data_IF_181759611490
#
_entry.id   IF_181759611490
#
_cell.length_a   1.000
_cell.length_b   1.000
_cell.length_c   1.000
_cell.angle_alpha   90.00
_cell.angle_beta   90.00
_cell.angle_gamma   90.00
#
_symmetry.space_group_name_H-M   'P 1'
#
loop_
_entity.id
_entity.type
_entity.pdbx_description
1 polymer ?
#
# COMPACT_ATOMS: atom_id res chain seq x y z
N UNK A 1 10.02 0.37 32.24
CA UNK A 1 8.56 0.74 32.72
C UNK A 1 8.07 -0.33 31.81
N UNK A 2 6.74 -0.62 32.08
CA UNK A 2 6.12 -1.50 31.17
C UNK A 2 5.13 -0.49 30.46
N UNK A 3 4.71 -1.17 29.47
CA UNK A 3 3.75 -0.48 28.40
C UNK A 3 2.50 0.16 28.89
N UNK A 4 2.08 -0.68 30.05
CA UNK A 4 0.37 -0.41 30.66
C UNK A 4 0.63 0.78 31.34
N UNK A 5 1.94 0.78 31.61
CA UNK A 5 2.28 1.88 32.79
C UNK A 5 1.98 3.75 31.59
N UNK A 6 1.74 3.78 30.13
CA UNK A 6 1.91 4.70 29.80
C UNK A 6 0.46 5.18 29.16
N UNK A 7 0.07 6.24 30.05
CA UNK A 7 -0.68 6.79 30.42
C UNK A 7 -1.05 8.45 29.79
N UNK A 8 -0.05 8.63 29.72
CA UNK A 8 0.67 10.40 29.46
C UNK A 8 2.02 10.63 28.72
N UNK A 9 2.17 11.71 28.24
CA UNK A 9 3.32 12.00 27.65
C UNK A 9 4.62 11.69 28.57
N UNK A 10 4.57 11.94 29.67
CA UNK A 10 5.84 12.09 30.80
C UNK A 10 6.12 10.38 30.91
N UNK A 11 4.98 9.66 30.41
CA UNK A 11 5.26 7.86 30.75
C UNK A 11 5.61 7.55 29.64
N UNK A 12 5.27 7.89 28.21
CA UNK A 12 5.65 7.53 27.31
C UNK A 12 7.12 8.21 26.78
N UNK A 13 7.71 9.29 27.25
CA UNK A 13 8.74 9.55 27.82
C UNK A 13 9.63 8.57 28.38
N UNK A 14 9.76 7.79 29.58
CA UNK A 14 9.82 7.71 30.56
C UNK A 14 9.78 5.75 30.08
N UNK A 15 9.07 5.79 29.21
CA UNK A 15 8.93 4.07 28.67
C UNK A 15 10.23 4.07 27.17
N UNK A 16 10.43 5.49 26.80
CA UNK A 16 11.32 5.55 25.36
C UNK A 16 12.46 5.49 26.28
N UNK A 17 13.18 6.35 26.72
CA UNK A 17 14.37 6.06 27.72
C UNK A 17 14.58 4.83 28.76
N UNK A 18 13.88 4.12 29.02
CA UNK A 18 13.70 2.79 30.01
C UNK A 18 14.49 1.83 28.35
N UNK A 19 14.48 2.00 27.28
CA UNK A 19 14.53 1.02 25.79
C UNK A 19 16.42 0.82 26.24
N UNK A 20 16.88 -0.41 26.17
CA UNK A 20 18.12 -0.88 25.79
C UNK A 20 18.65 0.51 24.72
N UNK A 21 20.21 1.20 25.40
CA UNK A 21 20.37 2.13 24.72
C UNK A 21 22.41 2.11 24.96
N UNK A 22 22.67 1.03 25.40
CA UNK A 22 24.23 0.60 25.77
C UNK A 22 25.20 0.76 23.90
N UNK A 23 24.76 0.28 23.30
CA UNK A 23 25.44 0.48 22.01
C UNK A 23 24.80 1.25 20.77
N UNK A 24 25.11 1.51 19.90
CA UNK A 24 24.63 2.38 18.68
C UNK A 24 23.54 2.12 17.86
N UNK A 25 23.24 0.62 18.07
CA UNK A 25 22.14 -0.41 17.24
C UNK A 25 20.90 0.00 18.38
N UNK A 26 21.35 -0.20 19.53
CA UNK A 26 20.32 -0.06 20.59
C UNK A 26 19.83 0.96 20.52
N UNK A 27 20.38 2.49 20.59
CA UNK A 27 20.09 3.73 20.05
C UNK A 27 19.42 3.71 19.17
N UNK A 28 19.70 3.44 17.83
CA UNK A 28 19.20 3.23 16.88
C UNK A 28 17.77 2.94 16.42
N UNK A 29 17.72 1.80 17.32
CA UNK A 29 16.68 1.20 17.22
C UNK A 29 15.22 1.76 18.08
N UNK A 30 16.00 2.23 19.15
CA UNK A 30 14.92 2.89 20.22
C UNK A 30 14.60 4.17 19.42
N UNK A 31 15.27 4.79 18.68
CA UNK A 31 15.55 6.21 17.76
C UNK A 31 14.14 5.78 16.56
N UNK A 32 14.24 4.50 15.77
CA UNK A 32 13.31 3.97 14.75
C UNK A 32 11.85 3.48 15.75
N UNK A 33 11.88 3.08 16.92
CA UNK A 33 10.87 2.86 17.45
C UNK A 33 10.00 4.48 17.94
N UNK A 34 10.78 5.11 18.43
CA UNK A 34 10.21 6.35 18.71
C UNK A 34 9.60 7.72 17.38
N UNK A 35 10.53 6.97 16.40
CA UNK A 35 9.95 7.67 15.21
C UNK A 35 8.62 7.39 14.70
N UNK A 36 8.27 5.55 14.70
CA UNK A 36 7.20 4.99 13.90
C UNK A 36 5.99 5.24 15.00
N UNK A 37 5.91 5.16 16.15
CA UNK A 37 5.12 5.72 16.70
C UNK A 37 4.58 7.16 16.47
N UNK A 38 5.42 8.26 16.59
CA UNK A 38 5.20 10.01 16.53
C UNK A 38 4.77 9.90 14.90
N UNK A 39 5.14 9.26 13.80
CA UNK A 39 4.76 8.99 12.92
C UNK A 39 3.07 8.82 12.40
N UNK A 40 3.17 7.44 13.02
CA UNK A 40 1.53 7.08 13.20
C UNK A 40 0.61 7.62 14.04
N UNK A 41 1.37 8.33 15.28
CA UNK A 41 0.21 9.53 15.87
C UNK A 41 -0.05 10.49 14.64
N UNK A 42 0.23 11.47 14.00
CA UNK A 42 0.32 12.10 13.37
C UNK A 42 -0.80 11.54 12.10
N UNK A 43 -0.18 10.32 11.40
CA UNK A 43 -1.48 9.88 10.40
C UNK A 43 -2.64 9.88 10.91
N UNK A 44 -2.66 9.41 11.99
CA UNK A 44 -3.95 9.13 12.83
C UNK A 44 -5.03 10.32 12.63
N UNK A 45 -4.02 11.68 13.07
CA UNK A 45 -5.11 12.97 13.19
C UNK A 45 -4.62 13.78 11.80
N UNK A 46 -4.36 12.70 10.83
CA UNK A 46 -4.33 13.72 9.19
C UNK A 46 -5.77 13.94 8.04
N UNK A 47 -6.38 13.14 9.15
CA UNK A 47 -8.34 13.61 8.40
C UNK A 47 -8.70 14.78 8.92
N UNK A 48 -8.45 15.20 10.20
CA UNK A 48 -8.87 16.72 10.67
C UNK A 48 -7.64 17.81 10.03
N UNK A 49 -6.88 17.50 9.65
CA UNK A 49 -5.77 18.61 8.46
C UNK A 49 -6.48 18.96 7.46
N UNK A 50 -6.87 17.59 6.71
CA UNK A 50 -7.62 18.14 5.45
C UNK A 50 -8.84 18.43 5.37
N UNK A 51 -9.93 17.68 6.52
CA UNK A 51 -11.09 18.63 6.60
C UNK A 51 -10.93 20.18 6.92
N UNK A 52 -10.45 20.19 7.60
CA UNK A 52 -9.81 21.85 7.93
C UNK A 52 -9.48 22.60 6.20
N UNK A 53 -8.20 22.23 5.62
CA UNK A 53 -7.78 22.82 4.20
C UNK A 53 -9.09 22.35 3.65
N UNK A 54 -9.93 21.71 3.93
CA UNK A 54 -10.79 22.03 2.86
C UNK A 54 -12.35 23.17 2.98
N UNK A 55 -12.37 23.29 4.14
CA UNK A 55 -13.10 24.69 4.22
C UNK A 55 -12.85 25.80 4.09
N UNK A 56 -14.01 26.98 3.88
CA UNK A 56 -13.88 28.16 3.24
C UNK A 56 -12.46 28.99 3.40
N UNK A 57 -12.04 28.82 2.14
CA UNK A 57 -10.69 30.30 2.19
C UNK A 57 -10.48 31.12 2.80
N UNK A 58 -11.63 31.58 3.53
CA UNK A 58 -11.61 33.18 4.10
C UNK A 58 -11.64 32.65 5.91
N UNK A 59 -11.29 31.39 5.36
CA UNK A 59 -11.38 31.22 7.48
C UNK A 59 -10.36 30.41 7.08
N UNK A 60 -9.32 29.71 6.53
CA UNK A 60 -8.39 29.11 6.41
C UNK A 60 -7.22 30.01 5.81
N UNK A 61 -7.53 30.93 4.82
CA UNK A 61 -6.47 31.41 4.49
C UNK A 61 -5.62 31.13 2.94
N UNK A 62 -4.32 31.59 3.09
CA UNK A 62 -3.71 30.55 2.05
C UNK A 62 -3.07 29.08 2.23
N UNK A 63 -3.60 28.54 3.20
CA UNK A 63 -3.28 27.17 4.33
C UNK A 63 -3.13 26.59 2.95
N UNK A 64 -1.86 25.46 2.99
CA UNK A 64 -1.75 24.31 1.93
C UNK A 64 -1.31 23.52 3.02
N UNK A 65 -1.94 22.12 3.22
CA UNK A 65 -2.09 21.23 3.71
C UNK A 65 -0.17 19.97 3.41
N UNK A 66 0.03 20.66 2.16
CA UNK A 66 1.68 20.05 1.72
C UNK A 66 2.86 19.93 2.25
N UNK A 67 2.91 20.94 3.10
CA UNK A 67 4.16 21.28 4.72
C UNK A 67 4.40 19.82 5.29
N UNK A 68 2.62 20.26 5.64
CA UNK A 68 2.24 18.75 6.72
C UNK A 68 2.13 17.54 6.26
N UNK A 69 1.55 17.64 5.09
CA UNK A 69 2.31 15.89 4.49
C UNK A 69 3.17 15.55 4.12
N UNK A 70 4.15 16.53 3.51
CA UNK A 70 5.63 16.27 3.61
C UNK A 70 6.38 16.00 4.42
N UNK A 71 5.86 16.79 5.58
CA UNK A 71 6.75 16.15 7.25
C UNK A 71 6.04 15.22 7.85
N UNK A 72 5.04 14.17 7.09
CA UNK A 72 4.43 13.17 7.47
C UNK A 72 4.98 11.82 7.17
N UNK A 73 5.26 12.04 5.69
CA UNK A 73 6.10 11.58 4.69
C UNK A 73 7.52 11.56 5.06
N UNK A 74 8.34 12.27 5.13
CA UNK A 74 9.56 12.48 5.77
C UNK A 74 9.31 11.50 7.10
N UNK A 75 8.71 11.28 8.01
CA UNK A 75 8.59 11.35 9.17
C UNK A 75 9.06 9.05 9.22
N UNK A 76 7.94 8.94 8.05
CA UNK A 76 7.61 7.56 7.92
C UNK A 76 9.00 6.60 7.79
N UNK A 77 9.89 7.50 6.65
CA UNK A 77 10.90 7.45 5.76
C UNK A 77 12.01 6.96 6.95
N UNK A 78 12.47 7.92 7.57
CA UNK A 78 13.25 8.32 8.53
C UNK A 78 12.95 7.00 9.42
N UNK A 79 12.03 6.13 9.58
CA UNK A 79 11.64 5.10 10.37
C UNK A 79 12.54 4.33 9.97
N UNK A 80 12.39 3.70 8.47
CA UNK A 80 13.79 2.62 7.60
C UNK A 80 14.94 2.77 7.64
N UNK A 81 15.16 4.25 7.53
CA UNK A 81 16.62 4.64 7.39
C UNK A 81 16.85 5.76 7.85
N UNK A 82 17.90 6.65 8.10
CA UNK A 82 18.24 7.98 8.79
C UNK A 82 19.78 7.80 7.27
N UNK A 83 19.07 9.00 6.40
CA UNK A 83 20.62 9.47 5.50
C UNK A 83 20.33 11.01 6.14
N UNK A 84 21.48 11.52 5.56
CA UNK A 84 22.00 12.78 5.13
C UNK A 84 20.87 13.67 4.40
N UNK A 85 20.41 13.09 3.56
CA UNK A 85 19.57 13.72 2.53
C UNK A 85 18.08 13.90 3.37
N UNK A 86 17.37 12.68 4.19
CA UNK A 86 16.06 12.72 4.75
C UNK A 86 16.12 14.06 5.84
N UNK A 87 17.65 13.87 6.45
CA UNK A 87 17.76 14.50 7.84
C UNK A 87 17.26 16.01 7.15
N UNK A 88 18.22 16.73 6.13
CA UNK A 88 18.09 17.85 5.21
C UNK A 88 16.89 18.20 5.16
N UNK A 89 15.96 17.10 3.87
CA UNK A 89 14.65 17.30 3.81
C UNK A 89 13.69 17.43 4.89
N UNK A 90 13.29 16.90 6.19
CA UNK A 90 13.01 17.56 7.21
C UNK A 90 12.85 18.41 7.63
N UNK A 91 14.34 19.15 7.69
CA UNK A 91 15.17 20.20 8.43
C UNK A 91 14.15 21.22 7.49
N UNK A 92 13.97 21.55 6.35
CA UNK A 92 13.51 22.17 5.10
C UNK A 92 11.73 21.70 5.56
N UNK A 93 11.29 21.16 5.41
CA UNK A 93 9.93 20.53 5.97
C UNK A 93 9.22 21.23 6.61
N UNK A 94 10.30 21.24 8.03
CA UNK A 94 9.47 21.70 9.44
C UNK A 94 9.14 23.29 8.90
N UNK A 95 10.69 23.62 8.72
CA UNK A 95 10.38 25.22 8.25
C UNK A 95 9.45 25.80 7.62
N UNK A 96 8.97 25.40 6.52
CA UNK A 96 7.77 25.48 6.29
C UNK A 96 6.19 24.93 6.80
N UNK A 97 6.03 23.96 7.41
CA UNK A 97 5.16 24.07 8.69
C UNK A 97 5.22 24.77 9.38
N UNK A 98 6.26 25.98 10.42
CA UNK A 98 6.11 26.47 11.21
C UNK A 98 5.70 28.16 10.15
N UNK A 99 6.25 28.34 9.12
CA UNK A 99 6.00 29.19 8.63
C UNK A 99 4.31 29.43 7.89
N UNK A 100 3.80 28.34 7.79
CA UNK A 100 2.39 27.88 7.70
C UNK A 100 1.23 28.03 8.42
N UNK A 101 1.95 27.89 9.56
CA UNK A 101 1.07 27.98 10.96
C UNK A 101 1.20 28.94 11.57
N UNK A 102 1.44 29.88 11.13
CA UNK A 102 1.11 31.56 12.38
C UNK A 102 -0.12 32.17 12.39
N UNK A 103 -0.77 31.68 11.66
CA UNK A 103 -2.15 32.03 11.22
C UNK A 103 -3.09 30.95 11.60
N UNK A 104 -3.06 29.73 12.64
CA UNK A 104 -4.00 28.34 12.56
C UNK A 104 -4.57 28.39 13.98
N UNK A 105 -5.94 28.21 14.04
CA UNK A 105 -6.81 27.32 15.27
C UNK A 105 -6.43 25.94 15.99
N UNK A 106 -6.05 25.90 17.32
CA UNK A 106 -6.09 24.95 17.96
C UNK A 106 -5.72 23.26 17.80
N UNK A 107 -6.97 23.21 16.70
CA UNK A 107 -7.21 21.93 16.02
C UNK A 107 -6.14 20.91 15.14
N UNK A 108 -5.69 22.15 14.29
CA UNK A 108 -4.59 21.70 13.41
C UNK A 108 -3.33 22.22 13.67
N UNK A 109 -2.96 23.14 14.89
CA UNK A 109 -1.58 23.21 16.14
C UNK A 109 -1.48 21.87 16.25
N UNK A 110 -2.75 21.20 16.29
CA UNK A 110 -2.14 19.85 16.64
C UNK A 110 -1.67 18.92 15.74
N UNK A 111 -2.22 18.70 14.60
CA UNK A 111 -1.71 17.82 13.16
C UNK A 111 -0.28 18.23 13.13
N UNK A 112 -0.20 19.72 12.55
CA UNK A 112 0.94 20.23 12.32
C UNK A 112 2.13 20.00 13.49
N UNK A 113 1.94 20.44 14.25
CA UNK A 113 2.93 19.95 15.63
C UNK A 113 3.18 19.08 15.77
N UNK A 114 2.20 17.90 15.36
CA UNK A 114 2.20 16.52 15.68
C UNK A 114 3.37 16.15 14.43
N UNK A 115 2.62 16.37 13.15
CA UNK A 115 4.21 15.85 11.95
C UNK A 115 5.23 16.10 12.30
N UNK A 116 5.30 18.23 12.33
CA UNK A 116 5.96 18.98 12.70
C UNK A 116 7.13 18.24 13.75
N UNK A 117 6.62 17.70 14.98
CA UNK A 117 7.22 16.84 16.01
C UNK A 117 7.87 15.89 15.57
N UNK A 118 7.04 14.91 14.97
CA UNK A 118 7.83 13.57 14.43
C UNK A 118 8.78 13.48 13.24
N UNK A 119 9.26 14.51 12.54
CA UNK A 119 10.18 15.32 12.00
C UNK A 119 11.03 15.69 12.68
N UNK A 120 11.01 16.42 13.79
CA UNK A 120 11.72 17.45 14.10
C UNK A 120 12.45 16.06 15.27
N UNK A 121 11.96 15.21 15.85
CA UNK A 121 12.42 13.93 15.84
C UNK A 121 13.70 12.89 15.53
N UNK A 122 13.28 13.06 14.60
CA UNK A 122 14.39 12.37 13.27
C UNK A 122 15.77 13.32 13.39
N UNK A 123 15.60 14.17 13.29
CA UNK A 123 16.64 15.51 12.91
C UNK A 123 17.34 15.67 14.46
N UNK A 124 16.76 15.18 15.34
CA UNK A 124 17.47 15.45 17.12
C UNK A 124 18.32 14.57 17.16
N UNK A 125 19.65 14.13 17.35
CA UNK A 125 20.24 12.78 17.95
C UNK A 125 20.39 12.82 19.20
N UNK A 126 20.01 12.25 19.76
CA UNK A 126 20.14 12.21 21.51
C UNK A 126 19.02 11.70 22.72
N UNK A 127 19.33 12.04 23.49
CA UNK A 127 18.04 12.29 24.64
C UNK A 127 17.35 13.66 24.26
N UNK A 128 17.40 14.84 23.84
CA UNK A 128 16.48 15.33 23.14
C UNK A 128 15.31 15.25 22.54
N UNK A 129 15.84 13.98 21.55
CA UNK A 129 14.74 13.30 20.58
C UNK A 129 13.56 12.71 21.43
N UNK A 130 14.03 11.84 22.75
CA UNK A 130 12.68 11.41 23.24
C UNK A 130 11.84 12.50 23.61
N UNK A 131 11.77 13.63 24.16
CA UNK A 131 11.32 14.82 24.40
C UNK A 131 10.29 15.09 23.38
N UNK A 132 10.64 15.38 22.06
CA UNK A 132 9.84 15.70 20.82
C UNK A 132 8.98 14.46 20.07
N UNK A 133 9.68 13.40 20.39
CA UNK A 133 9.17 12.24 20.11
C UNK A 133 7.33 12.08 20.91
N UNK A 134 7.57 12.61 22.17
CA UNK A 134 6.46 12.67 22.93
C UNK A 134 5.67 13.65 23.15
N UNK A 135 6.28 14.94 22.62
CA UNK A 135 5.51 16.22 22.11
C UNK A 135 4.65 15.89 21.19
N UNK A 136 5.30 15.44 20.13
CA UNK A 136 4.62 14.57 18.59
C UNK A 136 3.10 14.17 19.20
N UNK A 137 3.55 13.01 19.94
CA UNK A 137 2.05 11.85 20.38
C UNK A 137 1.13 12.91 21.17
N UNK A 138 1.86 13.77 22.18
CA UNK A 138 0.68 14.51 22.64
C UNK A 138 -0.45 15.49 22.00
N UNK A 139 0.98 16.22 21.29
CA UNK A 139 0.09 17.32 20.54
C UNK A 139 -0.96 16.52 19.92
N UNK A 140 -0.69 15.57 19.28
CA UNK A 140 -1.83 14.72 18.27
C UNK A 140 -3.19 13.65 19.08
N UNK A 141 -2.63 13.67 20.52
CA UNK A 141 -3.59 13.63 21.57
C UNK A 141 -4.98 14.64 22.11
N UNK A 142 -4.67 16.27 21.82
CA UNK A 142 -5.37 17.19 22.16
C UNK A 142 -6.14 17.29 21.36
N UNK A 143 -7.04 16.72 20.18
CA UNK A 143 -7.83 16.31 19.53
C UNK A 143 -8.71 15.21 19.65
N UNK A 144 -9.62 15.41 20.26
CA UNK A 144 -10.70 14.60 20.91
C UNK A 144 -9.92 12.88 21.31
N UNK A 145 -10.15 12.68 22.34
CA UNK A 145 -9.79 11.57 23.44
C UNK A 145 -8.48 11.18 23.54
N UNK A 146 -7.79 12.33 24.48
CA UNK A 146 -6.41 12.15 24.56
C UNK A 146 -5.91 10.61 25.19
N UNK A 147 -7.06 9.62 25.79
CA UNK A 147 -7.06 8.70 26.57
C UNK A 147 -7.22 7.58 25.42
N UNK A 148 -8.18 7.67 24.04
CA UNK A 148 -8.20 6.60 22.99
C UNK A 148 -6.82 6.57 22.27
N UNK A 149 -6.18 8.25 22.25
CA UNK A 149 -4.94 8.18 21.37
C UNK A 149 -3.85 7.88 22.24
N UNK A 150 -3.62 7.64 23.76
CA UNK A 150 -3.14 6.44 24.24
C UNK A 150 -2.91 4.99 24.70
N UNK A 151 -4.29 4.67 24.51
CA UNK A 151 -4.84 3.44 24.12
C UNK A 151 -3.71 3.10 22.84
N UNK A 152 -4.09 3.22 21.41
CA UNK A 152 -3.08 3.06 20.81
C UNK A 152 -1.88 3.74 20.25
N UNK A 153 -1.23 4.54 21.09
CA UNK A 153 0.25 4.71 21.62
C UNK A 153 0.29 3.50 22.44
N UNK A 154 -0.39 3.08 23.64
CA UNK A 154 0.16 1.57 23.99
C UNK A 154 0.50 0.61 23.39
N UNK A 155 -0.76 0.67 22.17
CA UNK A 155 -0.85 -0.53 21.18
C UNK A 155 0.59 -1.05 20.32
N UNK A 156 0.85 0.21 19.90
CA UNK A 156 2.00 0.34 18.82
C UNK A 156 3.01 -0.30 19.75
N UNK A 157 3.39 0.48 20.83
CA UNK A 157 4.71 0.17 21.84
C UNK A 157 4.55 -1.46 21.93
N UNK A 158 3.29 -1.80 22.23
CA UNK A 158 3.06 -3.64 22.61
C UNK A 158 3.44 -4.34 21.70
N UNK A 159 3.24 -4.30 20.60
CA UNK A 159 3.32 -4.57 19.27
C UNK A 159 5.23 -4.52 18.73
N UNK A 160 5.64 -3.43 19.29
CA UNK A 160 6.95 -3.06 19.11
C UNK A 160 7.57 -3.67 19.67
N UNK A 161 7.54 -4.06 21.09
CA UNK A 161 8.18 -4.95 22.14
C UNK A 161 8.15 -6.52 21.59
N UNK A 162 7.03 -6.98 21.02
CA UNK A 162 7.09 -8.46 20.23
C UNK A 162 7.55 -8.75 18.59
N UNK A 163 8.83 -7.23 18.60
CA UNK A 163 9.22 -7.74 17.43
C UNK A 163 8.55 -7.10 16.05
N UNK A 164 7.34 -6.83 15.95
CA UNK A 164 5.92 -6.21 15.19
C UNK A 164 6.90 -4.98 14.46
N UNK A 165 6.34 -5.31 12.85
CA UNK A 165 6.52 -4.23 11.89
C UNK A 165 5.25 -3.17 11.64
N UNK A 166 5.45 -1.77 12.57
CA UNK A 166 4.40 -1.32 12.87
C UNK A 166 3.30 -0.56 11.58
N UNK A 167 4.38 -0.77 9.78
CA UNK A 167 4.16 -0.42 8.96
C UNK A 167 3.07 -1.51 8.32
N UNK A 168 3.17 -2.78 8.35
CA UNK A 168 2.43 -3.40 8.72
C UNK A 168 1.00 -3.94 9.09
N UNK A 169 1.05 -2.95 10.09
CA UNK A 169 -0.28 -2.82 10.95
C UNK A 169 -1.29 -1.88 10.74
N UNK A 170 -2.16 -2.42 10.59
CA UNK A 170 -3.92 -0.93 10.19
C UNK A 170 -3.41 0.41 11.47
N UNK A 171 -4.11 1.47 11.28
CA UNK A 171 -3.51 2.81 11.71
C UNK A 171 -4.29 2.57 13.23
N UNK A 172 -5.46 1.98 13.24
CA UNK A 172 -6.11 1.53 14.34
C UNK A 172 -6.43 0.34 14.94
N UNK A 173 -6.33 -0.03 15.75
CA UNK A 173 -6.01 -1.33 16.24
C UNK A 173 -7.79 -2.06 16.10
N UNK A 174 -8.37 -0.69 17.19
CA UNK A 174 -10.18 -0.72 17.04
C UNK A 174 -10.94 -0.09 15.50
N UNK A 175 -12.08 0.54 16.40
CA UNK A 175 -13.18 1.24 15.67
C UNK A 175 -12.32 2.22 15.16
N UNK A 176 -12.05 2.47 13.93
CA UNK A 176 -11.29 3.86 13.33
C UNK A 176 -12.29 5.72 13.86
N UNK A 177 -12.17 6.15 15.25
CA UNK A 177 -13.25 7.34 15.85
C UNK A 177 -12.65 8.68 14.28
N UNK A 178 -12.01 8.60 13.60
CA UNK A 178 -12.35 9.08 12.18
C UNK A 178 -13.03 9.02 11.15
N UNK A 179 -13.61 7.40 11.32
CA UNK A 179 -13.64 7.28 9.96
C UNK A 179 -15.13 7.55 9.15
N UNK A 180 -15.87 8.34 9.82
CA UNK A 180 -16.88 8.90 9.53
C UNK A 180 -16.39 10.33 8.74
N UNK A 181 -15.71 11.26 9.31
CA UNK A 181 -14.55 11.92 9.03
C UNK A 181 -14.14 11.76 7.70
N UNK A 182 -12.90 10.43 7.53
CA UNK A 182 -12.63 10.38 6.11
C UNK A 182 -13.43 10.31 5.26
N UNK A 183 -14.77 8.98 5.55
CA UNK A 183 -15.46 9.06 4.71
C UNK A 183 -15.61 10.81 3.88
N UNK A 184 -16.53 10.69 4.19
CA UNK A 184 -16.87 12.67 3.99
C UNK A 184 -15.41 13.38 3.62
N UNK A 185 -14.27 13.42 4.20
CA UNK A 185 -13.50 14.40 3.45
C UNK A 185 -12.64 13.71 2.33
N UNK A 186 -12.37 12.04 1.90
CA UNK A 186 -11.44 11.80 1.08
C UNK A 186 -12.27 12.08 -0.29
N UNK A 187 -13.17 12.23 -0.51
CA UNK A 187 -13.95 12.65 -2.23
C UNK A 187 -13.58 14.06 -2.65
N UNK A 188 -13.94 14.75 -1.43
CA UNK A 188 -13.47 16.15 -1.48
C UNK A 188 -12.20 16.46 -1.74
N UNK A 189 -11.32 15.69 -1.48
CA UNK A 189 -9.35 15.64 -1.62
C UNK A 189 -9.19 15.01 -3.06
N UNK A 190 -10.38 14.40 -3.44
CA UNK A 190 -9.99 13.52 -4.81
C UNK A 190 -10.59 14.92 -5.83
N UNK A 191 -11.65 15.78 -5.43
CA UNK A 191 -12.43 16.35 -6.30
C UNK A 191 -11.35 17.78 -6.33
N UNK A 192 -10.25 18.15 -6.00
CA UNK A 192 -8.94 18.47 -6.32
C UNK A 192 -8.30 18.24 -7.32
N UNK A 193 -8.20 17.64 -8.10
CA UNK A 193 -7.74 17.24 -8.70
C UNK A 193 -7.21 15.72 -8.86
N UNK A 194 -6.59 15.08 -9.72
CA UNK A 194 -5.86 13.71 -9.95
C UNK A 194 -4.56 13.36 -9.23
N UNK A 195 -4.20 14.83 -8.83
CA UNK A 195 -2.65 14.86 -8.15
C UNK A 195 -2.86 14.86 -6.72
N UNK A 196 -3.96 15.13 -6.21
CA UNK A 196 -4.53 14.07 -5.41
C UNK A 196 -3.95 13.00 -4.68
N UNK A 197 -4.53 12.29 -5.70
CA UNK A 197 -4.77 10.37 -5.63
C UNK A 197 -3.96 10.11 -4.68
N UNK A 198 -2.19 10.27 -4.90
CA UNK A 198 -1.68 10.08 -4.67
C UNK A 198 -1.46 9.60 -3.27
N UNK A 199 -1.79 11.18 -2.41
CA UNK A 199 -1.97 11.53 -1.21
C UNK A 199 -3.02 10.63 0.19
N UNK A 200 -4.26 9.84 -0.74
CA UNK A 200 -5.25 9.75 -0.47
C UNK A 200 -4.91 7.97 -0.37
N UNK A 201 -3.95 7.58 -1.42
CA UNK A 201 -3.98 6.15 -1.64
C UNK A 201 -2.85 5.77 -0.49
N UNK A 202 -2.11 6.78 -0.27
CA UNK A 202 -0.73 6.92 0.58
C UNK A 202 -1.69 6.40 2.02
N UNK A 203 -2.70 7.33 2.39
CA UNK A 203 -3.06 7.50 4.05
C UNK A 203 -4.19 6.17 3.92
N UNK A 204 -5.09 5.58 2.88
CA UNK A 204 -5.46 4.40 2.86
C UNK A 204 -4.60 3.47 2.87
N UNK A 205 -3.77 3.22 2.86
CA UNK A 205 -2.27 2.21 2.53
C UNK A 205 -2.01 1.96 4.22
N UNK A 206 -1.63 3.30 4.60
CA UNK A 206 -1.65 2.93 6.08
C UNK A 206 -2.44 2.82 7.14
N UNK A 207 -3.46 3.48 6.98
CA UNK A 207 -4.58 3.06 7.25
C UNK A 207 -5.59 1.79 7.73
N UNK A 208 -5.13 0.87 6.82
CA UNK A 208 -5.34 -0.19 6.45
C UNK A 208 -3.77 -1.63 6.93
N UNK A 209 -2.76 -0.97 7.11
CA UNK A 209 -1.09 -1.17 7.65
C UNK A 209 -1.24 -2.04 5.74
N UNK A 210 -1.19 -2.10 4.48
CA UNK A 210 -1.01 -2.41 3.62
C UNK A 210 0.44 -1.84 3.27
N UNK A 211 1.38 -2.84 2.90
CA UNK A 211 2.91 -2.13 2.61
C UNK A 211 3.08 -0.76 1.55
N UNK A 212 3.90 -0.39 2.13
CA UNK A 212 4.13 0.57 1.31
C UNK A 212 5.51 0.75 0.66
N UNK A 213 5.32 1.49 -0.79
CA UNK A 213 6.72 1.35 -1.50
C UNK A 213 7.65 2.52 -1.08
N UNK A 214 8.48 2.43 -0.05
CA UNK A 214 9.44 2.89 0.59
C UNK A 214 10.44 3.80 -0.13
N UNK A 215 11.20 2.96 -1.68
CA UNK A 215 11.94 3.31 -2.57
C UNK A 215 10.93 4.69 -3.14
N UNK A 216 9.98 4.27 -3.79
CA UNK A 216 9.12 5.47 -3.79
C UNK A 216 8.77 6.35 -3.35
N UNK A 217 8.60 6.21 -1.98
CA UNK A 217 8.32 7.57 -1.09
C UNK A 217 9.21 7.64 -0.72
N UNK A 218 10.45 7.34 -0.80
CA UNK A 218 11.77 8.08 -0.27
C UNK A 218 12.56 9.13 -1.61
N UNK A 219 11.71 8.94 -3.00
CA UNK A 219 12.05 9.57 -4.15
C UNK A 219 11.22 10.77 -3.93
N UNK A 220 9.80 10.38 -3.53
CA UNK A 220 9.25 12.11 -3.51
C UNK A 220 9.23 12.69 -2.38
N UNK A 221 9.94 11.86 -1.18
CA UNK A 221 10.34 12.45 0.24
C UNK A 221 11.44 13.81 -0.36
N UNK A 222 12.21 13.28 -1.25
CA UNK A 222 13.95 14.12 -1.61
C UNK A 222 13.16 15.24 -2.64
N UNK A 223 12.13 15.10 -3.18
CA UNK A 223 11.81 16.17 -4.19
C UNK A 223 12.39 17.61 -3.65
N UNK A 224 13.13 18.28 -4.79
CA UNK A 224 13.79 19.72 -4.59
C UNK A 224 12.94 20.22 -3.21
N UNK A 225 13.50 21.05 -2.02
CA UNK A 225 12.76 22.39 -1.43
C UNK A 225 12.07 22.90 -2.62
N UNK A 226 12.96 23.68 -3.29
CA UNK A 226 12.09 24.88 -4.53
C UNK A 226 10.96 24.24 -5.18
N UNK A 227 10.65 23.25 -5.13
CA UNK A 227 9.55 22.72 -6.15
C UNK A 227 8.64 22.73 -4.97
N UNK A 228 8.75 22.41 -3.80
CA UNK A 228 7.78 22.91 -3.11
C UNK A 228 7.16 23.79 -2.24
N UNK A 229 7.73 25.00 -2.47
CA UNK A 229 7.58 26.34 -2.56
C UNK A 229 6.66 26.89 -3.69
N UNK A 230 6.58 25.86 -4.88
CA UNK A 230 5.56 26.12 -5.80
C UNK A 230 4.69 25.68 -6.20
N UNK A 231 3.94 25.14 -5.05
CA UNK A 231 2.65 24.97 -4.52
C UNK A 231 1.92 23.40 -5.17
N UNK A 232 0.96 23.21 -4.83
CA UNK A 232 0.38 22.04 -4.94
C UNK A 232 0.25 21.25 -6.28
N UNK A 233 -0.04 21.98 -7.46
CA UNK A 233 -0.36 21.86 -8.77
C UNK A 233 0.79 21.26 -9.09
N UNK A 234 2.12 22.01 -9.03
CA UNK A 234 3.72 21.87 -9.20
C UNK A 234 4.20 20.39 -8.92
N UNK A 235 4.36 20.20 -7.11
CA UNK A 235 4.85 19.15 -6.42
C UNK A 235 3.34 17.85 -6.85
N UNK A 236 2.35 17.99 -7.62
CA UNK A 236 1.68 16.71 -7.34
C UNK A 236 1.72 16.41 -9.18
N UNK A 237 2.38 16.93 -10.15
CA UNK A 237 2.87 16.71 -11.19
C UNK A 237 4.09 15.97 -11.14
N UNK A 238 5.32 16.61 -10.46
CA UNK A 238 6.54 15.77 -10.45
C UNK A 238 5.79 14.70 -9.56
N UNK A 239 5.01 14.48 -8.59
CA UNK A 239 4.93 12.77 -7.97
C UNK A 239 4.16 11.77 -8.82
N UNK A 240 3.10 12.43 -9.84
CA UNK A 240 2.76 11.80 -10.82
C UNK A 240 4.33 11.41 -12.29
N UNK A 241 5.19 12.41 -12.36
CA UNK A 241 6.53 11.52 -12.94
C UNK A 241 6.72 10.65 -12.26
N UNK A 242 7.45 10.84 -11.16
CA UNK A 242 8.12 9.95 -10.10
C UNK A 242 7.63 8.78 -10.04
N UNK A 243 6.31 8.73 -9.65
CA UNK A 243 5.22 7.34 -10.24
C UNK A 243 5.18 6.68 -11.32
N UNK A 244 5.40 7.35 -12.45
CA UNK A 244 4.98 6.46 -13.38
C UNK A 244 6.82 6.38 -14.07
N UNK A 245 8.49 7.07 -13.78
CA UNK A 245 9.52 6.77 -13.47
C UNK A 245 9.98 5.34 -12.67
N UNK A 246 8.79 5.22 -11.50
CA UNK A 246 9.03 4.16 -10.44
C UNK A 246 8.41 3.00 -10.44
N UNK A 247 7.00 3.09 -11.45
CA UNK A 247 6.41 2.15 -11.69
C UNK A 247 7.02 1.32 -12.72
N UNK A 248 7.72 0.35 -12.59
CA UNK A 248 8.79 -0.68 -12.94
C UNK A 248 7.36 -0.65 -14.71
N UNK A 249 8.26 -0.04 -15.94
CA UNK A 249 8.10 -0.19 -17.27
C UNK A 249 7.56 -1.40 -16.85
N UNK A 250 6.65 -1.95 -16.72
CA UNK A 250 5.91 -3.32 -17.08
C UNK A 250 6.33 -3.42 -18.69
N UNK A 251 7.67 -4.65 -18.51
CA UNK A 251 8.76 -4.60 -20.03
C UNK A 251 7.64 -4.68 -21.25
N UNK A 252 6.45 -4.93 -20.81
CA UNK A 252 5.01 -5.23 -21.97
C UNK A 252 4.65 -3.30 -21.90
N UNK A 253 4.91 -2.65 -23.10
CA UNK A 253 4.15 -2.04 -23.66
C UNK A 253 2.98 -2.91 -23.92
N UNK A 254 1.47 -2.48 -23.67
CA UNK A 254 0.22 -2.64 -24.41
C UNK A 254 0.48 -2.76 -25.91
N UNK A 255 0.19 -4.32 -26.95
CA UNK A 255 0.51 -3.87 -28.32
C UNK A 255 -1.18 -3.37 -28.43
N UNK A 256 -1.25 -2.39 -29.30
CA UNK A 256 -2.26 -2.72 -30.07
C UNK A 256 -3.04 -3.46 -30.46
N UNK A 257 -4.57 -4.52 -30.21
CA UNK A 257 -4.78 -5.25 -30.83
C UNK A 257 -5.53 -5.48 -32.08
N UNK A 258 -5.73 -6.27 -32.83
CA UNK A 258 -6.18 -6.50 -33.89
C UNK A 258 -7.39 -6.45 -34.14
N UNK A 259 -7.93 -5.68 -35.00
CA UNK A 259 -9.62 -5.18 -35.38
C UNK A 259 -10.75 -6.02 -35.01
N UNK A 260 -9.98 -7.51 -35.12
CA UNK A 260 -11.10 -8.89 -35.07
C UNK A 260 -11.04 -8.44 -33.58
N UNK A 261 -9.94 -8.49 -32.64
CA UNK A 261 -9.91 -8.26 -30.63
C UNK A 261 -11.04 -7.29 -30.48
N UNK A 262 -10.78 -6.31 -31.25
CA UNK A 262 -11.54 -5.10 -30.97
C UNK A 262 -12.86 -5.49 -31.24
N UNK A 263 -13.07 -5.65 -32.27
CA UNK A 263 -14.69 -6.16 -32.54
C UNK A 263 -15.55 -6.98 -31.50
N UNK A 264 -14.66 -8.22 -31.28
CA UNK A 264 -14.81 -9.22 -30.08
C UNK A 264 -15.44 -8.69 -28.64
N UNK A 265 -13.84 -7.35 -28.09
CA UNK A 265 -14.57 -6.51 -27.66
C UNK A 265 -16.31 -6.04 -27.12
N UNK A 266 -15.88 -5.38 -28.30
CA UNK A 266 -17.42 -4.65 -28.28
C UNK A 266 -18.46 -5.22 -28.29
N UNK A 267 -18.59 -6.21 -29.19
CA UNK A 267 -19.49 -7.25 -28.88
C UNK A 267 -19.76 -8.15 -27.85
N UNK A 268 -18.89 -8.62 -26.60
CA UNK A 268 -18.64 -9.43 -26.05
C UNK A 268 -19.10 -8.87 -24.51
N UNK A 269 -18.16 -7.83 -24.30
CA UNK A 269 -17.92 -6.80 -22.87
C UNK A 269 -19.71 -6.40 -22.89
N UNK A 270 -20.48 -5.96 -23.64
CA UNK A 270 -21.80 -5.28 -22.78
C UNK A 270 -22.46 -6.51 -22.32
N UNK A 271 -22.22 -7.44 -23.03
CA UNK A 271 -23.36 -8.73 -22.82
C UNK A 271 -22.80 -9.42 -21.33
N UNK A 272 -21.27 -9.04 -21.46
CA UNK A 272 -21.29 -10.55 -20.20
C UNK A 272 -20.58 -9.42 -18.95
N UNK A 273 -20.66 -7.85 -18.48
CA UNK A 273 -20.19 -6.85 -17.92
C UNK A 273 -20.33 -7.65 -16.54
N UNK A 274 -21.23 -7.91 -16.31
CA UNK A 274 -21.52 -7.77 -14.75
C UNK A 274 -20.08 -9.26 -14.02
N UNK A 275 -20.32 -10.51 -15.17
CA UNK A 275 -19.52 -11.22 -14.57
C UNK A 275 -18.33 -11.18 -14.93
N UNK A 276 -17.95 -10.29 -16.03
CA UNK A 276 -16.48 -10.13 -16.09
C UNK A 276 -15.81 -9.21 -15.08
N UNK A 277 -16.56 -8.39 -14.47
CA UNK A 277 -16.43 -7.57 -13.50
C UNK A 277 -15.73 -8.30 -12.12
N UNK A 278 -17.24 -9.88 -11.97
CA UNK A 278 -16.63 -10.00 -10.67
C UNK A 278 -15.50 -11.10 -10.79
N UNK A 279 -15.05 -11.57 -12.03
CA UNK A 279 -14.22 -12.27 -12.62
C UNK A 279 -12.82 -11.29 -12.34
N UNK A 280 -12.68 -10.33 -12.67
CA UNK A 280 -11.84 -9.34 -12.57
C UNK A 280 -11.43 -9.31 -11.06
N UNK A 281 -12.58 -9.00 -10.33
CA UNK A 281 -11.77 -8.54 -9.00
C UNK A 281 -11.75 -10.25 -8.53
N UNK A 282 -12.28 -11.13 -8.59
CA UNK A 282 -11.42 -12.28 -8.27
C UNK A 282 -10.33 -12.30 -8.13
N UNK A 283 -9.85 -12.38 -9.56
CA UNK A 283 -8.51 -12.21 -9.98
C UNK A 283 -7.53 -11.64 -9.26
N UNK A 284 -7.72 -10.31 -8.47
CA UNK A 284 -6.87 -9.32 -7.84
C UNK A 284 -6.67 -9.77 -6.97
N UNK A 285 -7.83 -10.26 -6.30
CA UNK A 285 -7.85 -11.01 -4.60
C UNK A 285 -7.20 -12.17 -4.65
N UNK A 286 -6.87 -12.77 -5.60
CA UNK A 286 -5.89 -14.49 -5.63
C UNK A 286 -4.89 -14.15 -6.32
N UNK A 287 -4.48 -12.74 -7.08
CA UNK A 287 -3.43 -12.85 -7.10
C UNK A 287 -2.51 -11.91 -6.13
N UNK A 288 -3.33 -11.12 -5.60
CA UNK A 288 -2.70 -10.69 -4.36
C UNK A 288 -2.61 -11.36 -3.03
N UNK A 289 -3.50 -12.54 -2.90
CA UNK A 289 -2.91 -13.67 -1.86
C UNK A 289 -2.11 -14.26 -2.34
N UNK A 290 -1.88 -14.92 -3.56
CA UNK A 290 -0.84 -15.57 -3.72
C UNK A 290 0.90 -14.98 -3.91
N UNK A 291 0.63 -13.32 -4.41
CA UNK A 291 2.24 -12.74 -3.97
C UNK A 291 2.60 -12.85 -2.38
N UNK A 292 1.46 -12.48 -1.79
CA UNK A 292 1.93 -12.13 -0.30
C UNK A 292 2.34 -13.50 0.06
N UNK A 293 1.80 -15.10 -0.22
CA UNK A 293 2.05 -16.41 0.04
C UNK A 293 3.69 -16.71 -0.52
N UNK A 294 3.81 -16.14 -2.04
CA UNK A 294 5.03 -15.97 -2.06
C UNK A 294 6.43 -15.46 -1.27
N UNK A 295 5.77 -14.22 -0.64
CA UNK A 295 6.63 -13.19 -0.04
C UNK A 295 7.03 -13.83 1.04
N UNK A 296 6.06 -15.15 1.61
CA UNK A 296 6.37 -15.67 3.26
C UNK A 296 7.09 -16.89 2.89
N UNK A 297 7.08 -17.34 1.41
CA UNK A 297 7.46 -19.11 1.48
C UNK A 297 9.03 -18.67 1.71
N UNK A 298 10.10 -19.56 2.53
CA UNK A 298 11.38 -18.88 2.39
C UNK A 298 11.79 -20.06 1.84
N UNK A 299 11.04 -21.32 1.17
CA UNK A 299 12.21 -22.59 0.48
C UNK A 299 11.95 -22.11 -1.09
N UNK A 300 11.57 -21.03 -1.40
CA UNK A 300 11.31 -20.92 -2.55
C UNK A 300 12.71 -20.03 -2.85
N UNK A 301 13.55 -20.13 -4.43
CA UNK A 301 14.70 -19.84 -4.37
C UNK A 301 14.53 -18.56 -4.87
N UNK A 302 14.97 -17.15 -4.43
CA UNK A 302 14.89 -15.82 -4.33
C UNK A 302 14.60 -15.15 -5.79
N UNK A 303 15.28 -15.98 -7.02
CA UNK A 303 15.16 -15.30 -8.15
C UNK A 303 14.04 -16.14 -8.71
N UNK A 304 13.54 -17.43 -8.59
CA UNK A 304 12.23 -17.89 -8.94
C UNK A 304 11.01 -16.96 -8.55
N UNK A 305 10.94 -16.80 -7.01
CA UNK A 305 10.27 -15.85 -6.49
C UNK A 305 9.82 -14.64 -6.39
N UNK A 306 11.28 -13.70 -6.85
CA UNK A 306 11.24 -12.58 -7.87
C UNK A 306 10.19 -12.49 -9.21
N UNK A 307 10.47 -13.63 -9.97
CA UNK A 307 9.71 -13.79 -11.44
C UNK A 307 8.78 -14.25 -10.97
N UNK A 308 8.10 -14.72 -10.13
CA UNK A 308 6.77 -15.10 -9.98
C UNK A 308 6.03 -14.18 -9.47
N UNK A 309 6.27 -13.38 -8.23
CA UNK A 309 5.54 -12.11 -7.82
C UNK A 309 5.35 -11.09 -9.14
N UNK A 310 6.74 -10.82 -10.09
CA UNK A 310 6.69 -9.94 -10.60
C UNK A 310 6.16 -10.71 -12.02
N UNK A 311 5.48 -11.69 -12.45
CA UNK A 311 4.31 -11.97 -13.26
C UNK A 311 2.97 -11.65 -12.26
N UNK A 312 2.51 -12.11 -11.22
CA UNK A 312 1.19 -12.11 -10.64
C UNK A 312 1.19 -10.72 -10.84
N UNK A 313 2.27 -9.38 -10.68
CA UNK A 313 2.40 -8.07 -10.12
C UNK A 313 1.34 -7.55 -11.58
N UNK A 314 2.15 -8.26 -12.82
CA UNK A 314 1.78 -7.59 -14.07
C UNK A 314 0.23 -8.32 -14.47
N UNK A 315 -0.10 -9.40 -13.61
CA UNK A 315 -1.06 -9.73 -14.25
C UNK A 315 -2.20 -9.03 -13.20
N UNK A 316 -2.32 -8.72 -12.04
CA UNK A 316 -2.88 -7.85 -11.40
C UNK A 316 -3.30 -6.64 -11.84
N UNK A 317 -2.17 -5.96 -12.37
CA UNK A 317 -2.30 -4.41 -12.90
C UNK A 317 -2.89 -4.64 -14.04
N UNK A 318 -2.71 -5.70 -15.25
CA UNK A 318 -3.86 -5.92 -16.44
C UNK A 318 -5.11 -6.20 -16.29
N UNK A 319 -5.28 -6.69 -14.80
CA UNK A 319 -6.74 -7.12 -14.22
C UNK A 319 -7.37 -5.92 -13.71
N UNK A 320 -6.76 -4.71 -12.94
CA UNK A 320 -7.14 -3.72 -12.84
C UNK A 320 -7.84 -2.69 -13.43
N UNK A 321 -6.65 -2.65 -14.44
CA UNK A 321 -6.82 -1.73 -15.82
C UNK A 321 -8.26 -1.64 -16.63
N UNK A 322 -8.36 -3.53 -17.07
CA UNK A 322 -9.62 -3.86 -17.65
C UNK A 322 -10.65 -3.63 -16.72
N UNK A 323 -11.09 -3.98 -15.32
CA UNK A 323 -12.16 -3.50 -14.63
C UNK A 323 -12.16 -1.85 -14.84
N UNK A 324 -11.46 -1.21 -14.66
CA UNK A 324 -11.66 0.39 -14.69
C UNK A 324 -12.09 0.58 -16.39
N UNK A 325 -11.58 -0.12 -17.29
CA UNK A 325 -11.97 0.33 -18.89
C UNK A 325 -13.45 -0.26 -18.59
N UNK A 326 -14.08 -1.41 -17.89
CA UNK A 326 -15.22 -1.72 -17.84
C UNK A 326 -16.60 -0.55 -18.20
N UNK A 327 -17.07 -0.03 -18.50
CA UNK A 327 -18.32 0.75 -19.35
C UNK A 327 -19.27 0.38 -18.31
N UNK A 328 -20.09 1.07 -17.36
CA UNK A 328 -20.90 1.60 -16.22
C UNK A 328 -22.39 0.63 -16.68
N UNK A 329 -22.54 1.15 -18.14
CA UNK A 329 -23.69 1.13 -18.89
C UNK A 329 -23.14 0.88 -20.42
N UNK A 330 -24.57 0.85 -21.84
CA UNK A 330 -24.09 0.71 -23.33
C UNK A 330 -23.27 -0.13 -23.86
N UNK A 331 -22.65 0.94 -25.17
CA UNK A 331 -21.68 -0.13 -25.47
C UNK A 331 -20.36 0.67 -25.09
N UNK A 332 -19.23 -0.70 -25.54
CA UNK A 332 -17.72 0.04 -25.26
C UNK A 332 -17.40 0.81 -26.98
N UNK A 333 -16.73 2.23 -26.34
CA UNK A 333 -16.40 3.08 -26.96
C UNK A 333 -14.95 2.25 -28.09
N UNK A 334 -15.10 2.97 -29.49
CA UNK A 334 -13.24 2.07 -30.05
C UNK A 334 -12.29 2.30 -29.52
N UNK A 335 -12.27 3.59 -28.69
CA UNK A 335 -11.03 3.56 -28.92
C UNK A 335 -10.92 2.63 -26.81
N UNK A 336 -11.66 3.08 -26.06
CA UNK A 336 -11.99 2.12 -24.64
C UNK A 336 -11.77 0.65 -24.77
N UNK A 337 -12.29 0.06 -25.91
CA UNK A 337 -12.21 -1.53 -26.82
C UNK A 337 -10.71 -1.49 -27.04
N UNK A 338 -10.20 -0.38 -28.14
CA UNK A 338 -8.75 -0.72 -28.07
C UNK A 338 -7.98 -0.75 -27.45
N UNK A 339 -8.06 0.09 -26.19
CA UNK A 339 -7.10 -0.05 -24.66
C UNK A 339 -7.63 -1.65 -23.96
N UNK A 340 -8.77 -1.74 -23.69
CA UNK A 340 -9.35 -3.17 -23.14
C UNK A 340 -8.67 -4.18 -24.49
N UNK A 341 -8.17 -4.15 -25.13
CA UNK A 341 -7.67 -5.16 -26.17
C UNK A 341 -6.22 -5.40 -26.03
N UNK A 342 -5.51 -4.08 -25.62
CA UNK A 342 -4.08 -4.11 -25.25
C UNK A 342 -4.22 -4.74 -23.75
N UNK A 343 -4.84 -4.59 -23.04
CA UNK A 343 -4.38 -5.07 -21.35
C UNK A 343 -4.77 -6.88 -21.55
N UNK A 344 -5.86 -7.27 -22.32
CA UNK A 344 -6.33 -8.29 -22.61
C UNK A 344 -4.93 -8.99 -23.21
N UNK A 345 -3.85 -8.94 -24.14
CA UNK A 345 -3.13 -9.05 -24.59
C UNK A 345 -1.77 -9.27 -22.89
N UNK A 346 -1.76 -8.09 -22.54
CA UNK A 346 -0.38 -8.50 -21.13
C UNK A 346 -0.93 -9.27 -20.02
N UNK A 347 -2.63 -9.38 -19.74
CA UNK A 347 -3.19 -10.41 -18.93
C UNK A 347 -3.06 -12.07 -19.45
N UNK A 348 -3.48 -11.85 -20.33
CA UNK A 348 -3.08 -13.23 -21.81
C UNK A 348 -1.50 -13.55 -21.08
N UNK A 349 -0.54 -13.18 -21.97
CA UNK A 349 0.90 -13.09 -21.72
C UNK A 349 1.46 -13.07 -20.13
N UNK A 350 0.89 -12.56 -19.40
CA UNK A 350 1.34 -12.44 -18.26
C UNK A 350 0.75 -13.82 -17.26
N UNK A 351 -0.37 -14.43 -17.54
CA UNK A 351 -0.94 -15.81 -17.64
C UNK A 351 0.27 -17.09 -17.73
N UNK A 352 0.65 -16.86 -18.89
CA UNK A 352 1.26 -17.78 -19.93
C UNK A 352 2.37 -17.93 -19.18
N UNK A 353 3.49 -16.46 -18.95
CA UNK A 353 4.74 -16.14 -18.44
C UNK A 353 5.02 -16.96 -16.84
N UNK A 354 3.96 -16.50 -16.43
CA UNK A 354 3.77 -16.89 -14.64
C UNK A 354 3.67 -18.35 -14.49
N UNK A 355 2.84 -19.30 -15.64
CA UNK A 355 2.56 -20.53 -15.62
C UNK A 355 3.90 -21.60 -16.30
N UNK A 356 4.20 -20.61 -16.97
CA UNK A 356 5.88 -20.81 -17.53
C UNK A 356 7.19 -21.11 -16.08
N UNK A 357 7.16 -19.87 -15.29
CA UNK A 357 8.05 -19.86 -14.35
C UNK A 357 7.69 -20.61 -12.76
N UNK A 358 6.58 -21.23 -12.91
CA UNK A 358 5.65 -21.90 -12.07
C UNK A 358 6.03 -23.44 -12.41
N UNK A 359 6.10 -23.52 -13.62
CA UNK A 359 6.36 -25.15 -14.26
C UNK A 359 7.88 -25.41 -13.89
N UNK A 360 8.86 -24.53 -13.91
CA UNK A 360 10.25 -24.79 -14.13
C UNK A 360 10.50 -24.99 -12.52
N UNK A 361 10.02 -24.18 -11.30
CA UNK A 361 10.18 -24.07 -9.99
C UNK A 361 9.56 -25.34 -9.47
N UNK A 362 8.25 -26.10 -10.26
CA UNK A 362 7.84 -27.14 -9.80
C UNK A 362 8.91 -28.80 -10.48
N UNK A 363 9.47 -28.26 -11.36
CA UNK A 363 10.09 -29.29 -12.51
C UNK A 363 11.31 -29.93 -11.25
N UNK A 364 11.15 -31.19 -10.93
CA UNK A 364 12.18 -32.02 -9.68
C UNK A 364 11.64 -31.52 -8.14
N UNK A 365 10.43 -31.04 -7.83
CA UNK A 365 9.75 -30.94 -6.89
C UNK A 365 9.37 -32.28 -6.03
N UNK A 366 9.03 -32.63 -4.75
CA UNK A 366 8.42 -34.27 -4.68
C UNK A 366 6.95 -33.68 -4.40
N UNK A 367 5.80 -34.53 -4.94
CA UNK A 367 4.64 -34.58 -5.41
C UNK A 367 3.94 -33.71 -4.20
N UNK A 368 4.53 -33.45 -2.67
CA UNK A 368 3.47 -32.96 -1.99
C UNK A 368 4.25 -31.63 -1.65
N UNK A 369 5.33 -31.07 -2.20
CA UNK A 369 5.61 -29.95 -2.39
C UNK A 369 4.97 -29.43 -4.10
N UNK A 370 4.49 -29.70 -4.59
CA UNK A 370 3.57 -29.77 -5.90
C UNK A 370 2.27 -29.30 -5.88
N UNK A 371 1.75 -29.55 -3.97
CA UNK A 371 0.33 -29.66 -4.44
C UNK A 371 0.06 -27.89 -3.27
N UNK A 372 0.94 -27.57 -2.89
CA UNK A 372 1.18 -26.42 -2.14
C UNK A 372 0.99 -25.07 -2.94
N UNK A 373 1.47 -25.78 -4.86
CA UNK A 373 0.94 -24.71 -5.72
C UNK A 373 -0.34 -24.24 -6.07
N UNK A 374 -1.12 -25.31 -5.35
CA UNK A 374 -2.84 -25.71 -6.15
C UNK A 374 -3.42 -24.10 -6.55
N UNK A 375 -2.97 -22.77 -6.26
CA UNK A 375 -3.24 -21.61 -6.77
C UNK A 375 -2.65 -21.44 -8.17
N UNK A 376 -2.01 -22.53 -8.81
CA UNK A 376 -1.53 -22.43 -10.05
C UNK A 376 -2.96 -22.88 -10.99
N UNK A 377 -3.61 -23.99 -10.64
CA UNK A 377 -4.65 -24.19 -11.59
C UNK A 377 -6.03 -23.15 -11.63
N UNK A 378 -5.87 -22.52 -10.29
CA UNK A 378 -7.07 -21.56 -10.14
C UNK A 378 -6.77 -20.44 -10.69
N UNK A 379 -5.61 -19.58 -10.89
CA UNK A 379 -5.24 -18.61 -11.73
C UNK A 379 -5.15 -18.93 -12.82
N UNK A 380 -4.86 -20.08 -13.36
CA UNK A 380 -4.58 -19.66 -14.51
C UNK A 380 -6.20 -20.22 -15.50
N UNK A 381 -7.31 -20.82 -14.32
CA UNK A 381 -8.47 -20.83 -14.58
C UNK A 381 -9.16 -19.88 -15.00
N UNK A 382 -8.36 -18.98 -13.37
CA UNK A 382 -9.59 -17.73 -13.37
C UNK A 382 -8.84 -16.05 -14.58
N UNK A 383 -7.52 -16.75 -15.06
CA UNK A 383 -7.74 -15.66 -16.43
C UNK A 383 -8.09 -16.18 -17.94
N UNK A 384 -8.61 -17.15 -18.08
CA UNK A 384 -9.36 -18.06 -19.18
C UNK A 384 -10.70 -17.28 -19.11
N UNK A 385 -11.50 -17.42 -18.06
CA UNK A 385 -12.96 -17.00 -17.74
C UNK A 385 -12.70 -15.25 -18.18
N UNK A 386 -12.26 -14.37 -17.88
CA UNK A 386 -12.35 -12.77 -18.69
C UNK A 386 -11.73 -13.20 -19.79
N UNK A 387 -11.00 -13.58 -20.09
CA UNK A 387 -10.60 -13.65 -21.97
C UNK A 387 -11.60 -13.92 -22.72
N UNK A 388 -12.76 -14.85 -22.49
CA UNK A 388 -13.57 -16.01 -23.19
C UNK A 388 -14.71 -15.04 -23.08
N UNK A 389 -14.79 -13.86 -21.77
CA UNK A 389 -16.44 -13.64 -21.85
C UNK A 389 -16.30 -12.10 -22.50
N UNK A 390 -14.86 -11.83 -23.00
CA UNK A 390 -14.45 -10.43 -23.76
C UNK A 390 -14.17 -11.08 -25.34
N UNK A 391 -14.93 -12.28 -25.76
CA UNK A 391 -14.89 -13.12 -26.67
C UNK A 391 -13.75 -13.15 -27.45
N UNK A 392 -12.17 -13.58 -26.62
CA UNK A 392 -11.12 -13.63 -27.03
C UNK A 392 -10.70 -15.07 -26.79
N UNK A 393 -10.06 -15.65 -27.62
CA UNK A 393 -8.98 -16.87 -27.42
C UNK A 393 -8.59 -17.41 -26.05
N UNK A 394 -9.46 -18.04 -25.58
CA UNK A 394 -8.96 -18.18 -24.18
C UNK A 394 -8.10 -19.79 -24.81
N UNK A 395 -6.53 -19.63 -24.19
CA UNK A 395 -5.66 -20.89 -24.44
C UNK A 395 -6.26 -21.96 -23.65
N UNK A 396 -6.37 -23.12 -24.42
CA UNK A 396 -7.25 -24.27 -24.66
C UNK A 396 -5.98 -24.90 -23.35
N UNK A 397 -4.59 -24.95 -23.77
CA UNK A 397 -3.47 -24.60 -23.41
C UNK A 397 -3.14 -25.42 -22.01
N UNK A 398 -4.69 -24.75 -21.02
CA UNK A 398 -4.00 -25.28 -19.51
C UNK A 398 -4.86 -25.94 -19.08
N UNK A 399 -5.85 -26.63 -19.87
CA UNK A 399 -6.73 -27.98 -19.80
C UNK A 399 -5.58 -29.02 -19.18
N UNK A 400 -4.09 -28.85 -19.35
CA UNK A 400 -3.01 -29.58 -19.02
C UNK A 400 -3.10 -29.68 -17.69
N UNK A 401 -3.30 -28.83 -17.04
CA UNK A 401 -3.70 -28.80 -15.51
C UNK A 401 -4.49 -29.56 -14.90
N UNK A 402 -5.95 -29.99 -15.59
CA UNK A 402 -6.94 -31.11 -15.22
C UNK A 402 -6.07 -32.49 -16.00
N UNK A 403 -5.49 -32.99 -17.18
CA UNK A 403 -4.62 -33.72 -16.95
C UNK A 403 -3.37 -34.18 -16.22
N UNK A 404 -2.53 -33.32 -15.49
CA UNK A 404 -1.48 -33.86 -14.33
C UNK A 404 -2.15 -34.16 -12.87
N UNK A 405 -3.75 -33.27 -12.84
CA UNK A 405 -4.59 -33.84 -11.45
C UNK A 405 -5.31 -34.98 -12.08
N UNK A 406 -5.65 -35.58 -13.32
CA UNK A 406 -6.43 -36.67 -14.14
C UNK A 406 -5.67 -38.31 -12.83
N UNK A 407 -4.63 -38.19 -13.29
CA UNK A 407 -3.87 -39.20 -12.72
C UNK A 407 -3.76 -39.18 -11.06
N UNK A 408 -3.74 -38.02 -10.73
CA UNK A 408 -4.04 -38.26 -8.90
C UNK A 408 -5.46 -38.16 -8.65
N UNK A 409 -6.30 -37.98 -9.09
CA UNK A 409 -7.61 -38.26 -8.70
C UNK A 409 -7.74 -39.75 -8.73
N UNK A 410 -7.64 -40.22 -9.95
CA UNK A 410 -7.51 -41.96 -9.84
C UNK A 410 -6.69 -42.66 -8.37
N UNK A 411 -5.96 -41.94 -7.86
CA UNK A 411 -5.56 -42.48 -6.51
C UNK A 411 -6.27 -41.88 -4.90
N UNK A 412 -7.20 -40.75 -5.17
CA UNK A 412 -7.44 -40.52 -4.30
C UNK A 412 -8.37 -41.71 -3.66
N UNK A 413 -9.39 -43.00 -4.37
CA UNK A 413 -9.85 -43.85 -3.64
C UNK A 413 -8.79 -44.46 -2.89
N UNK A 414 -7.93 -44.74 -3.18
CA UNK A 414 -6.88 -45.56 -3.04
C UNK A 414 -6.55 -44.81 -1.34
N UNK A 415 -6.55 -43.71 -1.53
CA UNK A 415 -5.80 -42.97 0.01
C UNK A 415 -7.27 -43.34 1.11
N UNK A 416 -8.18 -42.78 0.43
CA UNK A 416 -9.48 -42.93 1.08
C UNK A 416 -9.91 -44.58 1.80
N UNK A 417 -9.25 -45.59 0.50
CA UNK A 417 -9.88 -46.95 1.41
C UNK A 417 -8.46 -47.44 2.60
N UNK A 418 -6.88 -46.94 2.38
CA UNK A 418 -5.94 -46.91 3.12
C UNK A 418 -6.47 -46.31 4.51
N UNK A 419 -7.17 -44.99 4.80
CA UNK A 419 -7.48 -44.45 5.64
C UNK A 419 -8.25 -45.40 7.00
N UNK A 420 -9.38 -46.23 6.22
CA UNK A 420 -10.62 -47.14 6.87
C UNK A 420 -10.12 -48.50 7.20
N UNK A 421 -9.24 -49.05 6.48
CA UNK A 421 -8.43 -50.06 7.12
C UNK A 421 -7.52 -49.61 8.02
N UNK A 422 -7.43 -48.45 9.37
CA UNK A 422 -6.24 -48.24 9.95
C UNK A 422 -7.64 -48.09 11.63
N UNK A 423 -8.34 -47.67 10.78
CA UNK A 423 -9.75 -47.66 12.09
C UNK A 423 -10.70 -49.01 12.32
#
# INVERSE_FOLDING_TARGET
MRVEGIKDRESLQAWLEALPQGSDAEREEARRWAVAIAHRAAMRVLPMLWEWSLRDKTLTGSFSPLPVLRCDLISGIAGKGLTPEIIDAGRTAIGAVRASAIGIRAAINAASHASANAVRAVIVVGLDATLEHSLAATTAATAASAEAMYDMIRADCAALEQGAALDRHPLWQDENPLAQLWADTRPKILAQGEGWRFWVDWYDKALTGTPQDWPLLTRIALIDPEDWDKGADHVNALIAQIIAEHTPKSGFTPRPPGATTVAAIKAHVPVNRPVLSLQLAGLLEVSAAEIERLRCDNVIDPEAREALTEALTNLRTAAQMLLDLLPADGPVPDETAVEMGSWAEVLKTEAQHWNCEAKKFLSGKPADQRVDLGGRVLLASMVAGPLALMGLPSFATIAGGAILLQDKFKDIPKVISSSRSSS
#
